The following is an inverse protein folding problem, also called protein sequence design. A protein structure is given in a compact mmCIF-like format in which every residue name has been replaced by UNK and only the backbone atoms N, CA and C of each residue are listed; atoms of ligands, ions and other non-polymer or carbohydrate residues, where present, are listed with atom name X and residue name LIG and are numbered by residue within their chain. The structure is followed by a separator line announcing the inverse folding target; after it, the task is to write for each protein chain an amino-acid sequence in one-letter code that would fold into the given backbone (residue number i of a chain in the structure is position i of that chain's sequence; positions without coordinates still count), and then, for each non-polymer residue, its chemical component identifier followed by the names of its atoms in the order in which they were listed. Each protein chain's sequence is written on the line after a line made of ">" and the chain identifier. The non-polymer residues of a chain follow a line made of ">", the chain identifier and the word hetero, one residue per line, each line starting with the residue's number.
data_IF_722408267812
#
_entry.id   IF_722408267812
#
_cell.length_a   1.000
_cell.length_b   1.000
_cell.length_c   1.000
_cell.angle_alpha   90.00
_cell.angle_beta   90.00
_cell.angle_gamma   90.00
#
_symmetry.space_group_name_H-M   'P 1'
#
loop_
_entity.id
_entity.type
_entity.pdbx_description
1 polymer ?
#
# COMPACT_ATOMS: atom_id res chain seq x y z
N UNK A 1 -19.13 -20.75 18.96
CA UNK A 1 -18.11 -20.65 18.82
C UNK A 1 -17.87 -19.35 17.75
N UNK A 2 -17.69 -18.18 18.73
CA UNK A 2 -17.39 -16.69 18.04
C UNK A 2 -15.96 -17.00 17.17
N UNK A 3 -15.66 -17.37 15.85
CA UNK A 3 -14.70 -16.70 15.40
C UNK A 3 -14.44 -15.15 14.89
N UNK A 4 -13.32 -14.85 16.11
CA UNK A 4 -13.25 -12.97 15.99
C UNK A 4 -12.71 -13.18 14.48
N UNK A 5 -13.59 -12.63 13.54
CA UNK A 5 -12.80 -11.84 12.24
C UNK A 5 -11.96 -11.45 12.27
N UNK A 6 -10.48 -12.17 12.06
CA UNK A 6 -9.80 -10.82 12.39
C UNK A 6 -9.93 -9.46 11.00
N UNK A 7 -10.04 -8.42 11.25
CA UNK A 7 -10.23 -7.35 10.67
C UNK A 7 -9.12 -7.09 9.76
N UNK A 8 -9.39 -7.29 8.32
CA UNK A 8 -7.89 -7.19 7.53
C UNK A 8 -8.18 -6.26 7.20
N UNK A 9 -6.39 -5.56 7.71
CA UNK A 9 -5.83 -4.41 7.41
C UNK A 9 -4.63 -4.30 6.19
N UNK A 10 -4.72 -3.16 5.82
CA UNK A 10 -3.29 -2.77 5.27
C UNK A 10 -2.24 -2.21 5.67
N UNK A 11 -0.91 -1.50 5.54
CA UNK A 11 -0.26 -0.87 6.20
C UNK A 11 0.06 0.05 4.96
N UNK A 12 -0.25 1.38 5.15
CA UNK A 12 0.06 2.73 4.28
C UNK A 12 1.06 3.32 4.90
N UNK A 13 2.00 3.99 3.95
CA UNK A 13 2.97 4.96 4.24
C UNK A 13 2.59 6.20 3.51
N UNK A 14 2.57 7.34 4.47
CA UNK A 14 2.83 8.67 3.76
C UNK A 14 4.17 9.03 3.14
N UNK A 15 4.37 9.85 1.94
CA UNK A 15 5.59 10.02 1.74
C UNK A 15 5.77 11.48 1.74
N UNK A 16 6.57 11.79 2.26
CA UNK A 16 7.40 12.70 2.59
C UNK A 16 7.54 13.82 1.12
N UNK A 17 8.34 13.54 0.24
CA UNK A 17 8.34 13.92 -1.05
C UNK A 17 7.32 13.21 -1.67
N UNK A 18 6.51 13.86 -2.15
CA UNK A 18 5.08 13.55 -3.25
C UNK A 18 5.49 13.02 -4.34
N UNK A 19 4.96 12.34 -5.38
CA UNK A 19 5.38 12.47 -6.69
C UNK A 19 3.68 12.82 -7.49
N UNK A 20 3.89 13.58 -8.49
CA UNK A 20 2.90 13.61 -9.71
C UNK A 20 2.86 12.83 -10.37
N UNK A 21 1.55 12.01 -10.73
CA UNK A 21 1.43 11.01 -11.92
C UNK A 21 1.44 11.86 -12.85
N UNK A 22 1.40 11.54 -14.10
CA UNK A 22 0.97 11.66 -15.27
C UNK A 22 -0.66 12.31 -15.64
N UNK A 23 -1.30 12.17 -15.12
CA UNK A 23 -3.08 12.79 -15.13
C UNK A 23 -2.87 13.83 -13.78
N UNK A 24 -1.43 14.08 -13.15
CA UNK A 24 -2.00 15.28 -12.42
C UNK A 24 -1.66 14.77 -11.38
N UNK A 25 -2.80 13.26 -10.52
CA UNK A 25 -2.83 12.48 -9.22
C UNK A 25 -1.13 12.60 -8.59
N UNK A 26 -1.52 12.52 -7.35
CA UNK A 26 -0.60 12.40 -6.20
C UNK A 26 -0.44 11.02 -5.53
N UNK A 27 0.79 10.36 -5.47
CA UNK A 27 1.50 9.48 -5.07
C UNK A 27 2.06 9.97 -3.14
N UNK A 28 0.82 10.07 -2.64
CA UNK A 28 0.97 10.92 -1.53
C UNK A 28 0.87 9.71 -0.01
N UNK A 29 0.14 9.11 -0.28
CA UNK A 29 -0.59 7.74 0.51
C UNK A 29 -0.44 6.90 -0.33
N UNK A 30 0.84 5.27 -0.21
CA UNK A 30 0.86 4.17 -0.79
C UNK A 30 1.13 3.21 -0.06
N UNK A 31 1.11 1.96 -0.80
CA UNK A 31 2.09 0.68 -0.38
C UNK A 31 3.76 0.99 0.68
N UNK A 32 4.19 0.55 1.04
CA UNK A 32 5.07 1.12 1.31
C UNK A 32 5.89 -0.18 0.49
N UNK A 33 7.26 -0.09 0.11
CA UNK A 33 8.61 -0.60 -1.15
C UNK A 33 9.31 0.10 -1.69
N UNK A 34 10.60 -0.27 -2.16
CA UNK A 34 11.55 0.33 -2.71
C UNK A 34 12.19 -0.05 -4.35
N UNK A 35 12.77 0.52 -4.55
CA UNK A 35 13.53 0.13 -5.98
C UNK A 35 14.04 -1.59 -5.80
N UNK A 36 13.86 -2.60 -6.46
CA UNK A 36 14.61 -3.74 -6.78
C UNK A 36 15.92 -3.04 -7.04
N UNK A 37 16.89 -4.42 -6.47
CA UNK A 37 18.20 -4.41 -6.81
C UNK A 37 18.15 -5.80 -7.29
N UNK A 38 19.49 -5.59 -8.19
CA UNK A 38 19.41 -6.50 -9.90
C UNK A 38 19.77 -7.42 -9.47
N UNK A 39 20.53 -8.11 -8.55
CA UNK A 39 20.67 -9.35 -7.60
C UNK A 39 20.22 -10.21 -7.22
N UNK A 40 19.00 -9.29 -6.47
CA UNK A 40 17.68 -10.08 -5.27
C UNK A 40 16.64 -10.88 -6.02
N UNK A 41 15.89 -11.84 -5.78
CA UNK A 41 14.89 -12.16 -5.86
C UNK A 41 14.01 -11.39 -4.90
N UNK A 42 12.46 -11.15 -6.03
CA UNK A 42 11.33 -10.19 -5.38
C UNK A 42 10.43 -10.13 -4.44
N UNK A 43 10.78 -11.45 -3.59
CA UNK A 43 10.32 -11.65 -2.15
C UNK A 43 11.30 -11.40 -0.60
N UNK A 44 12.71 -11.41 -1.52
CA UNK A 44 14.06 -10.88 -0.52
C UNK A 44 13.62 -9.80 -0.68
N UNK A 45 13.68 -8.90 -1.49
CA UNK A 45 13.62 -7.25 -1.64
C UNK A 45 12.67 -6.74 -1.10
N UNK A 46 10.93 -7.38 -1.30
CA UNK A 46 10.14 -6.68 -0.45
C UNK A 46 11.00 -6.90 0.83
N UNK A 47 10.66 -7.92 1.46
CA UNK A 47 11.19 -8.05 3.07
C UNK A 47 12.15 -7.05 3.63
N UNK A 48 13.11 -6.51 2.99
CA UNK A 48 13.94 -5.87 2.95
C UNK A 48 13.70 -4.40 2.97
N UNK A 49 12.89 -4.15 1.90
CA UNK A 49 12.37 -2.58 1.72
C UNK A 49 11.34 -2.34 2.70
N UNK A 50 10.14 -3.12 2.73
CA UNK A 50 9.43 -3.14 3.79
C UNK A 50 9.74 -2.88 4.81
N UNK A 51 10.23 -4.27 5.69
CA UNK A 51 10.82 -4.17 6.68
C UNK A 51 11.83 -3.37 6.96
N UNK A 52 12.30 -2.84 6.52
CA UNK A 52 13.36 -1.68 6.73
C UNK A 52 12.63 -0.03 6.17
N UNK A 53 11.36 0.34 5.55
CA UNK A 53 10.84 0.97 5.57
C UNK A 53 10.01 1.16 6.84
N UNK A 54 9.25 0.12 7.44
CA UNK A 54 7.98 0.30 8.80
C UNK A 54 8.72 -0.21 9.73
N UNK A 55 9.75 -0.62 9.95
CA UNK A 55 10.62 -1.11 11.61
C UNK A 55 10.26 -2.09 11.89
N UNK A 56 9.38 -3.03 10.89
CA UNK A 56 8.86 -3.93 11.47
C UNK A 56 9.19 -5.28 10.54
N UNK A 57 9.27 -6.50 11.52
CA UNK A 57 9.84 -8.01 10.51
C UNK A 57 7.98 -8.30 9.42
N UNK A 58 8.48 -8.50 8.36
CA UNK A 58 7.37 -9.09 7.71
C UNK A 58 8.11 -9.84 6.78
N UNK A 59 6.91 -10.83 6.43
CA UNK A 59 6.95 -12.50 5.98
C UNK A 59 6.56 -11.90 4.00
N UNK A 60 7.29 -12.06 3.57
CA UNK A 60 6.68 -11.81 1.89
C UNK A 60 6.24 -13.66 1.59
N UNK A 61 5.08 -13.65 1.16
CA UNK A 61 3.98 -14.89 1.02
C UNK A 61 4.53 -15.04 -0.45
N UNK A 62 3.97 -14.57 -1.60
CA UNK A 62 4.25 -14.64 -3.02
C UNK A 62 3.67 -13.27 -3.53
N UNK A 63 4.44 -12.91 -4.85
CA UNK A 63 4.26 -11.91 -5.56
C UNK A 63 2.72 -11.99 -6.15
N UNK A 64 1.59 -11.17 -5.85
CA UNK A 64 0.40 -11.01 -6.78
C UNK A 64 0.52 -10.60 -8.36
N UNK A 65 1.24 -9.48 -8.66
CA UNK A 65 1.70 -9.62 -9.86
C UNK A 65 2.63 -8.37 -10.07
N UNK A 66 2.83 -8.03 -11.63
CA UNK A 66 3.73 -6.92 -12.05
C UNK A 66 2.89 -6.27 -13.28
N UNK A 67 3.17 -4.62 -13.09
CA UNK A 67 2.41 -4.27 -14.25
C UNK A 67 3.01 -2.99 -14.56
N UNK A 68 3.24 -2.33 -15.35
CA UNK A 68 3.24 -0.89 -15.69
C UNK A 68 2.35 0.47 -15.15
N UNK A 69 2.58 1.08 -14.09
CA UNK A 69 1.51 1.70 -13.71
C UNK A 69 1.08 2.59 -14.17
N UNK A 70 -0.45 2.99 -14.70
CA UNK A 70 -0.62 4.04 -15.43
C UNK A 70 -0.33 5.24 -15.82
N UNK A 71 -0.29 5.86 -14.22
CA UNK A 71 0.10 7.10 -14.04
C UNK A 71 1.54 7.53 -13.97
N UNK A 72 2.60 6.25 -13.68
CA UNK A 72 4.27 6.11 -13.36
C UNK A 72 4.30 5.17 -14.97
N UNK A 73 4.57 5.02 -16.14
CA UNK A 73 4.47 4.47 -16.96
C UNK A 73 6.00 3.87 -16.87
N UNK A 74 7.00 4.91 -16.61
CA UNK A 74 8.16 4.37 -16.67
C UNK A 74 9.12 3.28 -15.88
N UNK A 75 8.09 3.01 -14.68
CA UNK A 75 7.93 2.14 -14.09
C UNK A 75 7.27 0.96 -13.89
N UNK A 76 8.06 -0.21 -13.70
CA UNK A 76 7.32 -1.46 -13.50
C UNK A 76 7.37 -1.96 -12.10
N UNK A 77 5.87 -2.15 -11.25
CA UNK A 77 5.52 -2.15 -9.93
C UNK A 77 5.43 -3.82 -10.00
N UNK A 78 6.07 -3.90 -8.81
CA UNK A 78 5.81 -5.67 -8.68
C UNK A 78 5.52 -5.34 -7.00
N UNK A 79 4.09 -6.10 -7.10
CA UNK A 79 3.04 -6.30 -6.00
C UNK A 79 3.09 -7.45 -5.20
N UNK A 80 3.27 -7.39 -4.02
CA UNK A 80 3.77 -8.87 -3.18
C UNK A 80 2.68 -8.70 -2.15
N UNK A 81 2.00 -9.86 -1.68
CA UNK A 81 1.20 -10.29 -0.22
C UNK A 81 1.82 -10.67 0.73
N UNK A 82 2.33 -9.71 1.78
CA UNK A 82 3.06 -10.15 3.09
C UNK A 82 2.09 -9.75 4.21
N UNK A 83 2.84 -10.79 5.22
CA UNK A 83 2.32 -10.32 6.88
C UNK A 83 3.57 -9.87 7.29
N UNK A 84 2.74 -9.23 8.22
CA UNK A 84 3.60 -8.91 9.44
C UNK A 84 4.03 -9.76 10.48
N UNK A 85 5.43 -9.46 10.49
CA UNK A 85 5.32 -10.80 11.51
C UNK A 85 5.98 -9.99 12.82
N UNK A 86 5.05 -9.47 13.46
CA UNK A 86 5.09 -8.49 14.57
C UNK A 86 4.85 -9.30 16.03
N UNK A 87 5.77 -9.10 16.96
CA UNK A 87 5.23 -9.49 18.60
C UNK A 87 5.05 -8.18 19.01
N UNK A 88 4.63 -7.14 18.51
CA UNK A 88 4.74 -5.85 19.16
C UNK A 88 2.93 -5.09 18.70
N UNK A 89 2.54 -4.55 19.55
CA UNK A 89 0.80 -3.87 18.99
C UNK A 89 0.80 -3.08 18.09
N UNK A 90 0.00 -3.17 16.68
CA UNK A 90 0.07 -2.87 15.47
C UNK A 90 -0.61 -1.37 15.66
N UNK A 91 -0.46 -0.68 16.38
CA UNK A 91 -0.28 1.05 17.01
C UNK A 91 1.03 1.49 17.23
N UNK A 92 2.06 0.14 17.14
CA UNK A 92 3.83 0.57 17.07
C UNK A 92 4.41 0.81 16.32
N UNK A 93 3.79 0.18 15.33
CA UNK A 93 3.94 0.36 13.81
C UNK A 93 4.89 1.50 13.44
N UNK A 94 6.31 2.18 13.36
CA UNK A 94 7.20 3.56 13.06
C UNK A 94 7.82 2.82 11.83
N UNK A 95 8.00 4.26 11.55
CA UNK A 95 8.99 3.99 10.18
C UNK A 95 10.10 4.27 10.68
N UNK A 96 11.29 3.69 9.69
CA UNK A 96 13.00 4.18 9.76
C UNK A 96 13.28 5.67 9.58
N UNK A 97 13.63 6.62 10.65
CA UNK A 97 14.24 8.06 10.09
C UNK A 97 15.37 7.90 8.96
N UNK A 98 15.03 8.83 7.97
CA UNK A 98 16.09 9.08 6.34
C UNK A 98 15.08 8.21 5.76
N UNK A 99 14.30 7.11 5.96
CA UNK A 99 13.28 7.03 4.80
C UNK A 99 12.19 8.47 4.38
N UNK A 100 12.10 8.46 2.83
CA UNK A 100 11.05 9.17 2.56
C UNK A 100 9.59 8.54 3.04
N UNK A 101 9.06 8.97 4.19
CA UNK A 101 7.93 8.06 4.93
C UNK A 101 7.61 9.47 6.50
N UNK A 102 6.28 10.12 5.86
CA UNK A 102 6.35 10.82 7.67
C UNK A 102 5.07 10.49 8.57
N UNK A 103 4.81 9.66 7.91
CA UNK A 103 3.56 9.21 8.82
C UNK A 103 2.85 6.82 8.25
N UNK A 104 2.60 6.51 8.86
CA UNK A 104 2.57 4.85 8.86
C UNK A 104 1.11 4.91 9.38
N UNK A 105 -0.05 4.41 8.69
CA UNK A 105 -1.21 4.02 9.09
C UNK A 105 -1.15 2.46 8.77
N UNK A 106 -2.09 1.38 9.42
CA UNK A 106 -2.63 0.51 9.59
C UNK A 106 -4.74 0.74 9.62
N UNK A 107 -4.77 0.65 8.22
CA UNK A 107 -5.75 0.78 7.95
C UNK A 107 -7.08 -0.11 7.18
N UNK A 108 -8.28 -0.02 7.34
CA UNK A 108 -9.17 -0.63 6.13
C UNK A 108 -8.94 -0.84 5.18
N UNK A 109 -9.41 -1.71 3.81
CA UNK A 109 -9.72 -1.38 2.54
C UNK A 109 -10.43 -0.34 2.25
N UNK A 110 -11.15 -0.27 2.81
CA UNK A 110 -12.11 1.31 2.17
C UNK A 110 -11.51 2.50 2.91
N UNK A 111 -10.68 2.66 3.72
CA UNK A 111 -9.98 3.60 3.57
C UNK A 111 -8.54 3.85 3.10
N UNK A 112 -7.96 2.25 3.26
CA UNK A 112 -7.31 2.42 1.38
C UNK A 112 -7.58 2.72 0.33
N UNK A 113 -8.59 2.27 -0.22
CA UNK A 113 -8.92 3.09 -0.87
C UNK A 113 -9.59 4.39 -1.49
N UNK A 114 -9.85 4.88 0.07
CA UNK A 114 -9.81 7.11 0.15
C UNK A 114 -8.76 7.63 0.16
N UNK A 115 -7.46 7.11 0.47
CA UNK A 115 -6.17 7.51 0.68
C UNK A 115 -5.26 7.53 -0.59
N UNK A 116 -5.74 6.38 -1.29
CA UNK A 116 -4.85 6.11 -2.56
C UNK A 116 -5.26 7.26 -3.69
N UNK A 117 -4.47 8.20 -3.94
CA UNK A 117 -5.07 8.94 -5.03
C UNK A 117 -4.84 8.41 -6.57
N UNK A 118 -4.24 7.39 -6.57
CA UNK A 118 -3.60 6.56 -7.91
C UNK A 118 -4.35 5.72 -8.28
N UNK A 119 -4.11 4.73 -9.78
CA UNK A 119 -4.64 3.75 -9.61
C UNK A 119 -4.37 2.60 -8.93
N UNK A 120 -5.81 1.84 -8.15
CA UNK A 120 -5.50 0.84 -7.62
C UNK A 120 -5.13 -0.77 -8.35
N UNK A 121 -4.54 -1.67 -8.47
CA UNK A 121 -4.18 -2.59 -9.29
C UNK A 121 -5.22 -3.72 -9.12
N UNK A 122 -6.17 -4.30 -10.32
CA UNK A 122 -6.97 -4.94 -9.96
C UNK A 122 -7.04 -6.68 -8.78
N UNK A 123 -6.10 -7.12 -9.27
CA UNK A 123 -5.46 -8.44 -8.81
C UNK A 123 -5.25 -7.96 -7.38
N UNK A 124 -4.74 -7.02 -6.61
CA UNK A 124 -4.78 -6.34 -5.05
C UNK A 124 -6.06 -5.62 -4.51
N UNK A 125 -6.83 -5.08 -5.49
CA UNK A 125 -8.19 -4.34 -5.35
C UNK A 125 -9.47 -6.16 -5.16
N UNK A 126 -8.98 -7.11 -5.78
CA UNK A 126 -9.46 -8.45 -5.60
C UNK A 126 -9.24 -9.09 -3.58
N UNK A 127 -7.78 -8.89 -3.83
CA UNK A 127 -7.10 -9.56 -2.39
C UNK A 127 -8.20 -8.63 -1.53
N UNK A 128 -8.11 -7.36 -1.74
CA UNK A 128 -8.59 -6.36 -0.86
C UNK A 128 -10.03 -6.64 -0.23
N UNK A 129 -10.92 -7.24 -1.08
CA UNK A 129 -12.57 -7.34 -1.04
C UNK A 129 -13.33 -6.23 -1.80
N UNK A 130 -12.15 -5.09 -3.02
CA UNK A 130 -12.59 -4.22 -3.00
C UNK A 130 -13.23 -4.20 -4.87
N UNK A 131 -14.71 -4.33 -4.67
CA UNK A 131 -14.82 -4.76 -6.05
C UNK A 131 -14.95 -3.03 -6.90
N UNK A 132 -14.82 -3.27 -8.10
CA UNK A 132 -15.22 -1.61 -8.85
C UNK A 132 -16.36 -1.00 -8.62
N UNK A 133 -17.08 -1.87 -8.27
CA UNK A 133 -19.08 -0.74 -7.99
C UNK A 133 -18.78 -0.28 -6.28
N UNK A 134 -17.69 -0.73 -5.69
CA UNK A 134 -16.98 -0.66 -4.22
C UNK A 134 -16.72 1.16 -4.08
N UNK A 135 -15.03 0.68 -5.41
CA UNK A 135 -14.28 1.72 -5.59
C UNK A 135 -15.19 2.46 -5.82
N UNK A 136 -16.07 2.43 -7.12
CA UNK A 136 -16.25 4.17 -7.63
C UNK A 136 -17.38 4.31 -6.59
N UNK A 137 -18.12 3.99 -5.68
CA UNK A 137 -18.91 4.96 -4.55
C UNK A 137 -17.96 5.41 -3.18
N UNK A 138 -17.20 5.03 -3.03
CA UNK A 138 -15.77 5.60 -2.51
C UNK A 138 -15.76 7.07 -3.11
N UNK A 139 -14.80 6.68 -4.32
CA UNK A 139 -14.39 7.90 -5.05
C UNK A 139 -15.64 9.07 -5.18
N UNK A 140 -17.36 8.34 -5.91
CA UNK A 140 -18.32 9.07 -5.89
C UNK A 140 -18.24 10.33 -4.60
N UNK A 141 -18.32 9.42 -2.98
CA UNK A 141 -18.50 10.11 -1.78
C UNK A 141 -17.43 10.87 -1.41
N UNK A 142 -16.24 10.88 -1.66
CA UNK A 142 -15.29 11.65 -1.53
C UNK A 142 -15.09 13.05 -2.35
N UNK A 143 -15.59 13.05 -3.86
CA UNK A 143 -15.68 14.02 -4.62
C UNK A 143 -17.23 14.58 -3.73
N UNK A 144 -18.21 13.88 -3.92
CA UNK A 144 -19.57 15.16 -2.96
C UNK A 144 -19.12 15.69 -1.46
N UNK A 145 -17.63 15.59 -1.32
CA UNK A 145 -17.24 16.28 -0.03
C UNK A 145 -16.24 17.08 -0.35
N UNK A 146 -15.81 16.62 -1.56
CA UNK A 146 -14.56 18.45 -1.51
C UNK A 146 -15.29 19.12 -2.57
N UNK A 147 -16.68 18.77 -2.86
CA UNK A 147 -17.35 20.01 -3.63
C UNK A 147 -17.98 20.92 -2.68
N UNK A 148 -17.91 20.93 -1.45
CA UNK A 148 -18.88 22.24 -0.77
C UNK A 148 -17.55 22.73 -0.33
#
# INVERSE_FOLDING_TARGET
>A
MNRTTKELRVVVVHREKKRRGKDGSTLEWCLPGGKKWRAYGLLKETKREVGGEIGQRVKAIYVIGSRRHPQFPRRIIHYTLCTLVTTAPLEEIRFWPGKNIREVRLVTPEDFCRLVKTDIFPPLAGILGLTPERISAIKAEIRAQSGK
#
